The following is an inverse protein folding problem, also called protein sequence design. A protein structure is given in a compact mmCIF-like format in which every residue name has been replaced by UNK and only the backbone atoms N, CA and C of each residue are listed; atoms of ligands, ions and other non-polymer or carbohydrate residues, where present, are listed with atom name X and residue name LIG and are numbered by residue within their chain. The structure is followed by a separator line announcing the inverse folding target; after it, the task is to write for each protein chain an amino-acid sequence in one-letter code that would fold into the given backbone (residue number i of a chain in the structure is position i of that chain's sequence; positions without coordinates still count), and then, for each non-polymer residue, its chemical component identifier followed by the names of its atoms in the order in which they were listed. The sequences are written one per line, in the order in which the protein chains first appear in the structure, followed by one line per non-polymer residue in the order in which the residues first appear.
data_IF_289348875552
#
_entry.id   IF_289348875552
#
_cell.length_a   1.000
_cell.length_b   1.000
_cell.length_c   1.000
_cell.angle_alpha   90.00
_cell.angle_beta   90.00
_cell.angle_gamma   90.00
#
_symmetry.space_group_name_H-M   'P 1'
#
loop_
_entity.id
_entity.type
_entity.pdbx_description
1 polymer ?
#
# COMPACT_ATOMS: atom_id res chain seq x y z
N UNK A 1 8.06 -16.61 4.04
CA UNK A 1 8.25 -17.05 4.96
C UNK A 1 8.73 -17.67 5.84
N UNK A 2 9.02 -19.22 5.89
CA UNK A 2 10.09 -19.78 6.34
C UNK A 2 11.61 -19.11 6.86
N UNK A 3 12.18 -19.01 5.76
CA UNK A 3 13.25 -17.63 5.81
C UNK A 3 13.20 -16.32 6.85
N UNK A 4 12.37 -15.92 7.04
CA UNK A 4 11.75 -15.36 7.88
C UNK A 4 11.46 -15.10 9.41
N UNK A 5 10.57 -16.51 9.31
CA UNK A 5 11.44 -17.34 10.80
C UNK A 5 12.40 -17.82 11.36
N UNK A 6 13.55 -17.87 10.40
CA UNK A 6 14.96 -18.25 10.82
C UNK A 6 15.12 -19.18 10.93
N UNK A 7 14.23 -20.16 10.10
CA UNK A 7 13.80 -21.57 10.18
C UNK A 7 14.70 -22.12 8.34
N UNK A 8 14.75 -23.75 9.42
CA UNK A 8 16.02 -24.37 7.91
C UNK A 8 14.19 -25.12 7.35
N UNK A 9 14.73 -25.73 6.15
CA UNK A 9 13.90 -26.24 5.60
C UNK A 9 13.46 -27.61 6.32
N UNK A 10 14.35 -28.11 6.84
CA UNK A 10 14.15 -29.56 8.45
C UNK A 10 13.59 -28.84 9.24
N UNK A 11 13.88 -28.25 9.74
CA UNK A 11 12.76 -27.58 11.08
C UNK A 11 11.71 -27.15 10.62
N UNK A 12 11.03 -26.95 9.26
CA UNK A 12 9.30 -26.31 9.41
C UNK A 12 9.25 -27.42 8.52
N UNK A 13 9.23 -28.54 7.73
CA UNK A 13 9.51 -29.73 7.51
C UNK A 13 8.73 -30.94 8.85
N UNK A 14 9.61 -30.54 9.73
CA UNK A 14 9.61 -31.64 11.05
C UNK A 14 8.00 -30.75 11.62
N UNK A 15 8.22 -29.41 11.76
CA UNK A 15 6.66 -29.09 12.40
C UNK A 15 5.65 -29.51 11.39
N UNK A 16 5.39 -29.12 10.10
CA UNK A 16 4.23 -29.26 9.55
C UNK A 16 3.85 -30.98 9.01
N UNK A 17 5.07 -31.76 9.60
CA UNK A 17 5.04 -32.93 9.49
C UNK A 17 5.08 -33.66 7.96
N UNK A 18 5.82 -32.95 7.26
CA UNK A 18 6.21 -33.38 6.05
C UNK A 18 7.76 -33.32 5.87
N UNK A 19 8.08 -34.44 4.69
CA UNK A 19 9.59 -35.05 4.64
C UNK A 19 10.58 -33.56 4.07
N UNK A 20 11.27 -32.88 4.34
CA UNK A 20 12.31 -32.19 3.69
C UNK A 20 12.36 -31.87 2.33
N UNK A 21 11.94 -33.08 1.87
CA UNK A 21 12.21 -33.03 0.06
C UNK A 21 10.91 -32.46 -0.76
N UNK A 22 10.06 -33.04 0.03
CA UNK A 22 8.04 -32.70 -0.19
C UNK A 22 8.25 -31.01 0.06
N UNK A 23 8.74 -30.36 1.39
CA UNK A 23 8.92 -29.22 1.41
C UNK A 23 9.54 -28.10 0.47
N UNK A 24 11.03 -28.87 0.16
CA UNK A 24 11.92 -28.15 -0.58
C UNK A 24 10.93 -28.02 -2.27
N UNK A 25 10.15 -28.96 -2.59
CA UNK A 25 9.65 -29.30 -3.64
C UNK A 25 8.30 -28.05 -3.88
N UNK A 26 7.33 -28.11 -2.97
CA UNK A 26 6.79 -26.84 -2.76
C UNK A 26 6.92 -25.41 -2.39
N UNK A 27 8.21 -25.38 -1.85
CA UNK A 27 8.78 -24.20 -2.00
C UNK A 27 9.34 -23.71 -3.48
N UNK A 28 9.83 -24.34 -4.43
CA UNK A 28 9.91 -24.42 -5.76
C UNK A 28 8.98 -24.02 -6.57
N UNK A 29 8.10 -24.96 -7.06
CA UNK A 29 7.10 -24.86 -8.13
C UNK A 29 6.04 -26.31 -8.07
N UNK A 30 6.02 -26.96 -6.53
CA UNK A 30 5.25 -27.82 -6.94
C UNK A 30 4.02 -27.38 -5.67
N UNK A 31 2.51 -27.57 -6.27
CA UNK A 31 1.53 -27.07 -6.04
C UNK A 31 1.57 -28.25 -4.64
N UNK A 32 1.33 -27.48 -3.29
CA UNK A 32 0.57 -28.61 -1.99
C UNK A 32 -0.80 -29.28 -2.11
N UNK A 33 -0.95 -30.20 -1.51
CA UNK A 33 -2.37 -30.43 -1.71
C UNK A 33 -3.07 -29.80 -0.80
N UNK A 34 -4.40 -29.35 -0.66
CA UNK A 34 -5.43 -28.30 -0.17
C UNK A 34 -4.78 -28.75 1.39
N UNK A 35 -4.81 -30.46 2.15
CA UNK A 35 -4.61 -29.94 3.48
C UNK A 35 -2.91 -29.45 3.89
N UNK A 36 -2.42 -30.03 2.97
CA UNK A 36 -1.23 -28.99 3.55
C UNK A 36 -1.16 -27.33 3.08
N UNK A 37 -1.66 -27.04 2.35
CA UNK A 37 -2.18 -25.60 1.88
C UNK A 37 -2.65 -25.04 3.38
N UNK A 38 -3.99 -25.44 4.03
CA UNK A 38 -4.50 -25.53 5.73
C UNK A 38 -3.23 -25.43 6.42
N UNK A 39 -2.44 -26.15 6.98
CA UNK A 39 -1.49 -26.46 7.50
C UNK A 39 -0.42 -25.45 7.59
N UNK A 40 0.43 -24.65 6.34
CA UNK A 40 0.58 -23.61 5.94
C UNK A 40 0.13 -22.60 6.42
N UNK A 41 -1.40 -22.21 6.07
CA UNK A 41 -2.02 -21.29 6.62
C UNK A 41 -2.05 -20.73 8.23
N UNK A 42 -2.44 -22.31 8.80
CA UNK A 42 -2.54 -22.48 10.45
C UNK A 42 -1.06 -21.79 11.23
N UNK A 43 0.02 -22.09 10.32
CA UNK A 43 1.57 -22.39 10.70
C UNK A 43 1.76 -20.72 10.85
N UNK A 44 1.56 -20.09 9.58
CA UNK A 44 1.98 -18.62 9.56
C UNK A 44 1.13 -17.51 9.92
N UNK A 45 -0.34 -17.82 10.52
CA UNK A 45 -1.28 -17.58 10.39
C UNK A 45 -1.88 -16.15 9.35
N UNK A 46 -1.91 -17.06 8.15
CA UNK A 46 -2.49 -16.39 6.87
C UNK A 46 -3.69 -17.12 6.43
N UNK A 47 -4.39 -16.58 5.86
CA UNK A 47 -5.28 -17.03 5.12
C UNK A 47 -4.99 -17.78 3.84
N UNK A 48 -5.42 -19.02 3.67
CA UNK A 48 -5.44 -19.97 2.19
C UNK A 48 -5.63 -19.19 1.39
N UNK A 49 -6.57 -18.30 1.01
CA UNK A 49 -6.76 -17.34 -0.18
C UNK A 49 -5.49 -16.90 -0.39
N UNK A 50 -5.10 -15.92 0.59
CA UNK A 50 -3.52 -15.01 0.55
C UNK A 50 -2.53 -16.47 -0.23
N UNK A 51 -2.49 -17.05 0.34
CA UNK A 51 -0.90 -18.30 -0.36
C UNK A 51 -1.39 -18.72 -1.54
N UNK A 52 -2.81 -18.95 -1.90
CA UNK A 52 -2.95 -19.20 -3.49
C UNK A 52 -2.54 -18.10 -4.52
N UNK A 53 -3.73 -17.25 -4.08
CA UNK A 53 -3.20 -15.76 -4.96
C UNK A 53 -2.04 -14.84 -5.40
N UNK A 54 -1.53 -15.00 -4.15
CA UNK A 54 0.04 -14.32 -3.95
C UNK A 54 1.07 -14.94 -4.36
N UNK A 55 2.07 -14.23 -5.26
CA UNK A 55 3.81 -14.53 -4.76
C UNK A 55 4.35 -13.84 -3.50
N UNK A 56 4.65 -14.85 -2.62
CA UNK A 56 4.81 -14.25 -1.23
C UNK A 56 5.96 -13.87 -1.25
N UNK A 57 7.06 -14.44 -2.42
CA UNK A 57 8.32 -14.05 -3.10
C UNK A 57 8.33 -12.70 -3.57
N UNK A 58 7.56 -12.23 -3.89
CA UNK A 58 7.65 -10.62 -4.31
C UNK A 58 6.99 -9.64 -3.49
N UNK A 59 6.83 -9.65 -2.01
CA UNK A 59 6.18 -8.71 -1.25
C UNK A 59 7.22 -8.63 0.12
N UNK A 60 6.70 -7.40 0.05
CA UNK A 60 8.59 -6.70 1.22
C UNK A 60 7.81 -6.85 2.85
N UNK A 61 8.92 -7.25 3.31
CA UNK A 61 8.52 -7.39 5.06
C UNK A 61 7.58 -6.73 5.64
N UNK A 62 7.14 -5.71 5.33
CA UNK A 62 5.90 -5.26 5.88
C UNK A 62 4.85 -5.43 5.39
N UNK A 63 4.36 -6.00 4.04
CA UNK A 63 3.47 -7.05 3.50
C UNK A 63 3.24 -8.13 4.27
N UNK A 64 4.36 -8.88 4.11
CA UNK A 64 4.15 -10.30 4.69
C UNK A 64 3.67 -10.02 6.20
N UNK A 65 3.71 -8.45 6.98
CA UNK A 65 3.78 -8.84 8.24
C UNK A 65 2.01 -8.87 8.13
N UNK A 66 1.51 -7.68 7.16
CA UNK A 66 0.21 -7.25 7.34
C UNK A 66 -0.40 -8.37 6.89
N UNK A 67 0.26 -9.38 5.86
CA UNK A 67 -0.45 -11.07 6.28
C UNK A 67 -0.54 -12.10 6.92
N UNK A 68 0.31 -12.31 7.90
CA UNK A 68 0.62 -12.78 9.05
C UNK A 68 -0.40 -12.24 10.26
N UNK A 69 -0.16 -11.20 10.47
CA UNK A 69 -1.79 -10.37 11.12
C UNK A 69 -2.88 -10.84 11.25
N UNK A 70 -3.62 -11.66 10.57
CA UNK A 70 -4.82 -12.28 10.58
C UNK A 70 -6.04 -11.09 10.27
N UNK A 71 -5.62 -10.45 9.59
CA UNK A 71 -6.57 -9.19 8.58
C UNK A 71 -7.82 -9.99 7.60
N UNK A 72 -8.09 -10.75 8.25
CA UNK A 72 -9.41 -10.96 7.06
C UNK A 72 -10.22 -9.87 6.70
N UNK A 73 -10.73 -10.55 4.97
CA UNK A 73 -11.08 -10.25 4.31
C UNK A 73 -12.42 -9.33 4.66
N UNK A 74 -12.43 -8.38 5.60
CA UNK A 74 -13.65 -8.17 5.92
C UNK A 74 -13.87 -6.80 6.60
N UNK A 75 -14.19 -5.86 6.01
CA UNK A 75 -15.48 -4.43 6.43
C UNK A 75 -16.07 -4.32 5.47
N UNK A 76 -15.74 -4.36 3.67
CA UNK A 76 -16.49 -4.15 2.67
C UNK A 76 -16.10 -4.35 1.55
N UNK A 77 -15.35 -5.98 1.34
CA UNK A 77 -15.41 -6.95 0.19
C UNK A 77 -16.00 -6.17 -1.19
N UNK A 78 -14.00 -5.87 -1.43
CA UNK A 78 -13.65 -6.77 -3.11
C UNK A 78 -11.75 -6.23 -3.34
N UNK A 79 -10.84 -7.44 -3.22
CA UNK A 79 -10.14 -7.36 -3.54
C UNK A 79 -8.64 -6.69 -1.88
N UNK A 80 -8.02 -7.53 -1.94
CA UNK A 80 -7.09 -7.16 -1.14
C UNK A 80 -6.40 -5.95 -1.85
N UNK A 81 -5.46 -4.59 -1.33
CA UNK A 81 -5.37 -4.05 -1.96
C UNK A 81 -3.64 -4.15 -1.99
N UNK A 82 -2.96 -5.17 -2.19
CA UNK A 82 -1.78 -5.44 -2.27
C UNK A 82 -0.98 -3.79 -3.09
N UNK A 83 -0.45 -2.74 -2.14
CA UNK A 83 0.49 -1.71 -3.03
C UNK A 83 1.86 -2.59 -4.02
N UNK A 84 1.68 -2.48 -4.99
CA UNK A 84 3.21 -2.69 -5.55
C UNK A 84 4.14 -1.59 -4.83
N UNK A 85 5.11 -2.40 -4.44
CA UNK A 85 6.36 -1.30 -4.27
C UNK A 85 7.89 -2.07 -4.59
N UNK A 86 8.16 -1.27 -4.75
CA UNK A 86 9.85 -1.84 -5.57
C UNK A 86 10.34 -1.73 -4.58
N UNK A 87 11.67 -2.47 -4.26
CA UNK A 87 12.48 -3.00 -3.07
C UNK A 87 13.73 -2.74 -3.31
N UNK A 88 15.06 -1.55 -2.54
CA UNK A 88 16.58 -1.73 -2.95
C UNK A 88 16.88 -3.32 -3.24
N UNK A 89 18.35 -3.41 -3.41
CA UNK A 89 19.09 -4.37 -3.84
C UNK A 89 19.33 -4.84 -2.05
N UNK A 90 19.16 -3.89 -0.88
CA UNK A 90 19.16 -4.09 0.45
C UNK A 90 17.81 -4.65 0.90
N UNK A 91 16.61 -4.59 0.08
CA UNK A 91 15.49 -5.12 0.75
C UNK A 91 14.62 -4.08 1.21
N UNK A 92 15.00 -2.08 1.43
CA UNK A 92 14.44 -1.40 1.50
C UNK A 92 13.56 -1.14 0.91
N UNK A 93 12.37 -0.46 0.92
CA UNK A 93 11.25 -0.23 0.43
C UNK A 93 11.63 1.30 -0.73
N UNK A 94 11.67 1.53 -1.66
CA UNK A 94 11.72 2.82 -2.36
C UNK A 94 10.35 3.26 -2.62
N UNK A 95 10.43 5.03 -2.50
CA UNK A 95 9.86 5.80 -2.55
C UNK A 95 9.70 6.27 -4.45
N UNK A 96 8.12 5.80 -4.80
CA UNK A 96 8.00 6.55 -6.41
C UNK A 96 7.70 7.34 -6.06
N UNK A 97 7.89 8.01 -7.22
CA UNK A 97 7.62 9.47 -7.50
C UNK A 97 6.33 9.62 -8.88
N UNK A 98 5.31 9.63 -8.69
CA UNK A 98 4.26 9.84 -9.24
C UNK A 98 3.63 11.57 -9.87
N UNK A 99 4.66 11.39 -10.69
CA UNK A 99 4.42 13.32 -11.80
C UNK A 99 3.01 13.43 -12.24
N UNK A 100 2.86 14.83 -12.31
CA UNK A 100 1.62 14.88 -12.96
C UNK A 100 1.30 14.42 -14.10
N UNK A 101 1.94 14.12 -14.93
CA UNK A 101 1.75 13.45 -16.61
C UNK A 101 1.33 12.22 -16.66
N UNK A 102 1.80 11.30 -15.14
CA UNK A 102 2.01 9.83 -14.89
C UNK A 102 0.37 9.60 -13.81
N UNK A 103 -0.18 10.91 -13.83
CA UNK A 103 -1.61 10.85 -12.30
C UNK A 103 -2.97 9.85 -13.51
N UNK A 104 -3.01 10.18 -14.29
CA UNK A 104 -3.89 9.44 -15.23
C UNK A 104 -3.55 7.85 -15.42
N UNK A 105 -2.76 7.54 -15.93
CA UNK A 105 -2.26 6.07 -16.15
C UNK A 105 -1.92 5.25 -14.61
N UNK A 106 -1.67 6.34 -13.75
CA UNK A 106 -1.65 5.36 -12.32
C UNK A 106 -3.04 5.26 -11.75
N UNK A 107 -4.06 6.40 -11.89
CA UNK A 107 -5.71 6.04 -11.17
C UNK A 107 -5.77 5.00 -11.98
N UNK A 108 -5.54 4.90 -13.66
CA UNK A 108 -6.25 4.00 -14.29
C UNK A 108 -5.72 2.99 -14.10
N UNK A 109 -4.77 2.05 -14.05
CA UNK A 109 -3.91 0.60 -14.47
C UNK A 109 -3.34 0.87 -12.13
N UNK A 110 -3.84 1.29 -11.35
CA UNK A 110 -3.68 0.91 -10.28
C UNK A 110 -3.18 -0.21 -9.91
N UNK A 111 -2.02 -1.09 -9.30
CA UNK A 111 -1.67 -1.97 -9.37
C UNK A 111 -0.94 -2.33 -10.48
N UNK A 112 -0.44 -2.37 -11.85
CA UNK A 112 0.53 -2.76 -12.65
C UNK A 112 1.62 -2.50 -12.23
N UNK A 113 2.09 -3.96 -12.19
CA UNK A 113 3.50 -4.13 -11.42
C UNK A 113 4.53 -3.53 -12.27
N UNK A 114 4.17 -3.34 -13.63
CA UNK A 114 5.17 -2.88 -15.07
C UNK A 114 5.50 -1.39 -14.85
N UNK A 115 4.02 -0.84 -14.55
CA UNK A 115 3.76 0.96 -14.78
C UNK A 115 4.91 1.40 -13.43
N UNK A 116 4.36 0.72 -12.15
CA UNK A 116 4.67 1.54 -10.91
C UNK A 116 6.40 0.95 -10.49
N UNK A 117 6.33 -0.15 -11.53
CA UNK A 117 8.15 -0.46 -11.34
C UNK A 117 8.85 0.95 -12.60
N UNK A 118 8.39 1.12 -13.46
CA UNK A 118 9.08 1.83 -14.29
C UNK A 118 9.54 3.66 -13.90
N UNK A 119 8.18 4.21 -12.81
CA UNK A 119 8.09 5.29 -11.95
C UNK A 119 10.12 5.45 -11.73
N UNK A 120 10.62 6.88 -11.32
CA UNK A 120 11.86 7.17 -10.87
C UNK A 120 11.34 6.97 -9.47
N UNK A 121 12.44 6.53 -8.71
CA UNK A 121 12.63 5.95 -7.32
C UNK A 121 13.29 6.55 -6.61
N UNK A 122 13.72 7.10 -5.44
CA UNK A 122 14.39 7.68 -4.04
C UNK A 122 14.17 6.53 -3.10
N UNK A 123 15.05 6.70 -2.20
CA UNK A 123 14.98 6.56 -0.85
C UNK A 123 15.22 7.79 0.57
N UNK A 124 13.98 8.09 1.66
CA UNK A 124 14.66 9.00 2.03
C UNK A 124 15.33 8.62 3.69
N UNK A 125 16.54 8.31 3.83
CA UNK A 125 16.70 7.24 4.92
C UNK A 125 16.11 8.19 6.54
N UNK A 126 16.11 9.12 6.80
CA UNK A 126 15.27 9.18 8.12
C UNK A 126 13.81 8.95 7.90
N UNK A 127 12.75 8.33 7.14
CA UNK A 127 11.86 8.18 7.26
C UNK A 127 11.34 6.73 8.05
N UNK A 128 10.48 6.15 8.84
CA UNK A 128 9.94 5.17 9.87
C UNK A 128 10.02 3.88 8.41
N UNK A 129 10.94 3.17 9.12
CA UNK A 129 10.99 1.53 7.63
C UNK A 129 9.75 0.50 7.59
N UNK A 130 8.83 1.15 8.64
CA UNK A 130 7.64 0.52 8.89
C UNK A 130 6.85 0.90 8.40
N UNK A 131 6.52 1.82 7.57
CA UNK A 131 5.59 2.17 6.92
C UNK A 131 5.89 2.23 4.99
N UNK A 132 4.79 2.06 4.40
CA UNK A 132 5.26 2.67 3.21
C UNK A 132 4.88 3.42 2.69
N UNK A 133 5.60 4.52 1.96
CA UNK A 133 5.66 6.31 0.89
C UNK A 133 5.82 6.13 -0.21
N UNK A 134 4.82 6.98 -0.69
CA UNK A 134 4.98 7.30 -1.46
C UNK A 134 4.62 8.73 -2.31
N UNK A 135 5.47 9.26 -3.03
CA UNK A 135 5.54 10.98 -3.64
C UNK A 135 4.83 11.28 -4.68
N UNK A 136 3.41 11.84 -4.74
CA UNK A 136 3.03 12.90 -5.60
C UNK A 136 3.02 13.89 -5.98
N UNK A 137 3.27 14.50 -7.70
CA UNK A 137 3.11 15.79 -7.87
C UNK A 137 2.29 16.57 -7.42
N UNK A 138 1.87 17.45 -6.90
CA UNK A 138 0.21 18.30 -7.04
C UNK A 138 -0.11 18.97 -7.57
N UNK A 139 -1.00 19.24 -8.48
CA UNK A 139 -1.60 20.18 -9.15
C UNK A 139 -2.37 21.48 -8.65
N UNK A 140 -2.70 22.05 -8.93
CA UNK A 140 -3.67 23.55 -8.67
C UNK A 140 -3.28 23.67 -7.37
N UNK A 141 -3.70 24.91 -7.10
CA UNK A 141 -3.73 25.86 -5.64
C UNK A 141 -4.91 25.42 -4.63
N UNK A 142 -5.75 24.64 -4.65
CA UNK A 142 -6.59 23.89 -3.36
C UNK A 142 -6.14 23.68 -2.11
N UNK A 143 -4.43 23.58 -1.66
CA UNK A 143 -4.04 23.12 -0.79
C UNK A 143 -2.78 24.55 -0.05
N UNK A 144 -3.00 25.41 -0.50
CA UNK A 144 -2.17 26.50 -0.06
C UNK A 144 -1.91 26.15 1.20
N UNK A 145 -0.57 26.37 2.06
CA UNK A 145 0.48 27.05 1.44
C UNK A 145 1.03 26.29 0.68
N UNK A 146 0.99 25.04 0.47
CA UNK A 146 1.68 24.04 -1.14
C UNK A 146 1.69 24.59 -2.01
N UNK A 147 2.27 24.91 -2.90
CA UNK A 147 2.12 25.51 -4.11
C UNK A 147 1.99 24.70 -5.29
N UNK A 148 1.18 24.97 -6.36
CA UNK A 148 1.22 23.94 -7.65
C UNK A 148 2.87 23.43 -7.75
N UNK A 149 2.49 22.29 -8.00
CA UNK A 149 4.20 21.52 -8.15
C UNK A 149 4.95 20.78 -7.51
N UNK A 150 4.25 21.43 -6.66
CA UNK A 150 5.17 21.01 -5.19
C UNK A 150 4.83 18.69 -4.79
N UNK A 151 6.22 18.51 -4.59
CA UNK A 151 6.23 17.03 -4.63
C UNK A 151 5.87 16.48 -2.89
N UNK A 152 4.90 16.16 -2.97
CA UNK A 152 4.30 15.80 -1.42
C UNK A 152 4.33 14.20 -1.43
N UNK A 153 4.81 13.87 -0.19
CA UNK A 153 5.23 12.66 -0.01
C UNK A 153 3.89 12.24 1.10
N UNK A 154 3.66 11.15 1.07
CA UNK A 154 2.47 10.35 2.13
C UNK A 154 3.05 8.92 2.43
N UNK A 155 2.40 8.73 3.89
CA UNK A 155 2.52 7.09 3.94
C UNK A 155 1.21 6.18 3.73
N UNK A 156 0.88 4.96 3.37
CA UNK A 156 -0.12 4.55 3.43
C UNK A 156 -0.86 4.29 3.95
N UNK A 157 -2.36 4.94 4.09
CA UNK A 157 -3.36 4.14 4.93
C UNK A 157 -4.15 2.75 4.62
N UNK A 158 -3.70 1.90 5.44
CA UNK A 158 -4.65 0.57 5.31
C UNK A 158 -5.86 0.28 5.49
N UNK A 159 -6.33 1.42 6.88
CA UNK A 159 -6.87 0.62 7.74
C UNK A 159 -8.30 2.96 7.48
N UNK A 160 -8.82 3.18 6.32
CA UNK A 160 -9.27 4.13 6.61
C UNK A 160 -10.42 4.77 7.61
N UNK A 161 -10.85 3.84 8.53
CA UNK A 161 -11.67 4.03 9.92
C UNK A 161 -10.60 4.98 10.69
N UNK A 162 -9.44 4.35 10.78
CA UNK A 162 -8.26 4.99 11.68
C UNK A 162 -7.72 6.39 11.09
N UNK A 163 -8.29 7.00 10.62
CA UNK A 163 -7.95 8.33 9.79
C UNK A 163 -8.67 9.22 10.82
N UNK A 164 -7.87 10.35 11.29
CA UNK A 164 -8.42 11.08 12.07
C UNK A 164 -8.71 12.02 11.39
N UNK A 165 -10.07 12.99 11.82
CA UNK A 165 -10.47 13.83 11.71
C UNK A 165 -9.45 15.43 11.22
N UNK A 166 -9.27 16.23 10.05
CA UNK A 166 -8.70 17.22 9.84
C UNK A 166 -6.87 16.73 9.48
N UNK A 167 -6.81 15.35 9.17
CA UNK A 167 -5.43 14.90 8.36
C UNK A 167 -5.74 15.59 6.72
N UNK A 168 -4.79 15.82 6.52
CA UNK A 168 -4.19 16.26 5.71
C UNK A 168 -3.88 14.52 4.32
N UNK A 169 -4.22 14.38 3.40
CA UNK A 169 -3.83 13.41 2.69
C UNK A 169 -3.85 13.60 1.23
N UNK A 170 -3.56 12.35 0.60
CA UNK A 170 -3.64 12.02 -1.11
C UNK A 170 -4.43 11.32 -0.95
N UNK A 171 -5.60 11.59 -1.52
CA UNK A 171 -6.56 10.39 -1.95
C UNK A 171 -6.33 10.13 -3.55
N UNK A 172 -6.21 9.20 -3.89
CA UNK A 172 -6.53 8.32 -4.89
C UNK A 172 -8.18 8.07 -5.61
N UNK A 173 -8.25 8.39 -6.29
CA UNK A 173 -9.97 8.30 -6.91
C UNK A 173 -10.16 7.42 -8.43
N UNK A 174 -10.96 6.92 -8.41
CA UNK A 174 -10.91 5.71 -9.82
C UNK A 174 -11.56 7.21 -10.87
N UNK A 175 -11.88 7.79 -10.41
CA UNK A 175 -13.09 8.83 -11.30
C UNK A 175 -12.28 10.22 -11.61
N UNK A 176 -11.66 10.87 -10.60
CA UNK A 176 -11.20 12.21 -10.62
C UNK A 176 -9.34 12.33 -10.42
N UNK A 177 -8.83 11.03 -9.85
CA UNK A 177 -7.35 10.94 -10.10
C UNK A 177 -7.09 11.26 -9.06
N UNK A 178 -6.11 11.72 -8.65
CA UNK A 178 -5.20 12.40 -7.72
C UNK A 178 -5.14 13.58 -6.88
N UNK A 179 -5.99 13.24 -5.53
CA UNK A 179 -6.35 14.63 -5.18
C UNK A 179 -5.55 14.85 -3.70
N UNK A 180 -5.37 16.08 -3.40
CA UNK A 180 -4.01 16.21 -2.43
C UNK A 180 -5.48 17.58 -1.12
N UNK A 181 -6.49 16.74 -0.23
CA UNK A 181 -7.44 17.32 0.41
C UNK A 181 -7.05 17.46 2.02
N UNK A 182 -7.72 18.17 3.30
CA UNK A 182 -7.81 17.44 4.46
C UNK A 182 -9.34 16.31 4.39
N UNK A 183 -9.06 15.43 5.25
CA UNK A 183 -9.81 13.82 5.06
C UNK A 183 -10.88 14.50 6.69
N UNK A 184 -12.04 14.29 6.94
CA UNK A 184 -12.64 13.92 7.76
C UNK A 184 -13.47 12.47 7.07
N UNK A 185 -13.55 12.00 8.73
CA UNK A 185 -13.39 10.20 8.34
C UNK A 185 -15.20 10.56 8.38
N UNK A 186 -15.75 9.87 7.71
CA UNK A 186 -17.53 9.42 7.29
C UNK A 186 -17.54 7.93 7.63
N UNK A 187 -16.98 7.16 7.47
CA UNK A 187 -16.63 5.74 6.89
C UNK A 187 -17.83 4.88 8.06
N UNK A 188 -17.86 4.88 9.04
CA UNK A 188 -18.86 4.02 9.76
C UNK A 188 -19.96 5.04 9.71
N UNK A 189 -20.47 5.88 9.22
CA UNK A 189 -21.71 6.43 9.80
C UNK A 189 -22.11 6.77 8.07
N UNK A 190 -21.50 7.21 7.00
CA UNK A 190 -22.00 7.15 5.78
C UNK A 190 -21.19 6.13 4.34
N UNK A 191 -20.43 5.68 5.10
CA UNK A 191 -19.54 4.78 3.81
C UNK A 191 -19.07 6.13 3.25
N UNK A 192 -18.06 7.21 3.83
CA UNK A 192 -18.00 7.89 2.56
C UNK A 192 -16.56 8.75 3.42
N UNK A 193 -16.38 9.92 2.89
CA UNK A 193 -14.64 10.73 3.49
C UNK A 193 -15.45 12.20 2.89
N UNK A 194 -15.29 13.05 3.52
CA UNK A 194 -15.01 14.50 3.54
C UNK A 194 -14.30 14.95 3.20
N UNK A 195 -13.62 15.65 1.91
CA UNK A 195 -12.94 15.96 1.37
C UNK A 195 -12.83 17.49 1.56
N UNK A 196 -11.80 18.56 2.11
CA UNK A 196 -11.75 19.92 2.42
C UNK A 196 -10.28 20.55 2.10
N UNK A 197 -10.44 21.36 1.34
CA UNK A 197 -9.48 22.28 0.67
C UNK A 197 -9.30 23.39 2.09
N UNK A 198 -7.84 23.38 1.83
CA UNK A 198 -7.60 24.60 2.69
C UNK A 198 -7.66 25.61 2.11
N UNK A 199 -7.81 25.74 0.88
CA UNK A 199 -7.84 26.78 0.13
C UNK A 199 -9.52 26.89 -0.11
N UNK A 200 -10.30 28.46 0.49
CA UNK A 200 -11.60 28.58 1.05
C UNK A 200 -12.36 28.73 -0.30
N UNK A 201 -11.89 28.84 -1.03
CA UNK A 201 -12.50 28.86 -2.93
C UNK A 201 -13.02 28.08 -3.06
N UNK A 202 -12.50 26.48 -2.48
CA UNK A 202 -13.20 25.16 -3.12
C UNK A 202 -14.19 24.79 -1.75
N UNK A 203 -15.00 24.24 -2.27
CA UNK A 203 -16.25 23.53 -1.51
C UNK A 203 -15.68 22.57 -0.93
N UNK A 204 -16.01 21.96 0.31
CA UNK A 204 -16.08 20.97 0.15
C UNK A 204 -17.09 19.92 -0.26
N UNK A 205 -16.66 18.24 0.02
CA UNK A 205 -17.61 17.45 -1.08
C UNK A 205 -17.24 16.03 -0.35
N UNK A 206 -18.35 15.65 -0.42
CA UNK A 206 -18.38 13.77 -0.04
C UNK A 206 -17.65 13.15 -1.04
N UNK A 207 -16.55 12.09 -0.99
CA UNK A 207 -16.30 11.13 -1.83
C UNK A 207 -17.10 9.69 -0.79
N UNK A 208 -17.47 9.00 -1.68
CA UNK A 208 -17.74 7.35 -1.07
C UNK A 208 -16.68 6.86 -1.27
N UNK A 209 -16.58 5.42 -0.19
CA UNK A 209 -15.06 4.45 -0.38
C UNK A 209 -15.06 4.09 -1.27
N UNK A 210 -16.31 3.81 -2.31
CA UNK A 210 -16.10 2.82 -2.98
C UNK A 210 -15.47 3.21 -4.41
N UNK A 211 -15.46 4.53 -4.50
CA UNK A 211 -15.12 5.46 -5.44
C UNK A 211 -13.39 5.43 -4.83
N UNK A 212 -13.10 5.17 -4.16
CA UNK A 212 -11.05 5.45 -3.42
C UNK A 212 -10.61 4.29 -3.83
N UNK A 213 -9.57 4.36 -4.12
CA UNK A 213 -8.49 3.73 -4.67
C UNK A 213 -7.33 3.25 -3.59
N UNK A 214 -6.52 4.40 -2.95
CA UNK A 214 -6.10 4.70 -2.00
C UNK A 214 -5.86 5.78 -1.50
N UNK A 215 -5.54 5.88 0.31
CA UNK A 215 -5.07 7.31 0.85
C UNK A 215 -3.92 7.12 1.26
N UNK A 216 -3.10 7.99 1.24
CA UNK A 216 -1.85 8.32 1.59
C UNK A 216 -1.54 9.71 2.89
N UNK A 217 -1.51 9.03 3.95
CA UNK A 217 -1.20 10.28 4.54
C UNK A 217 0.03 10.94 4.53
N UNK A 218 -0.47 12.62 4.41
CA UNK A 218 0.64 13.60 4.94
C UNK A 218 1.88 13.36 5.38
N UNK A 219 3.05 13.41 4.70
CA UNK A 219 3.97 13.13 6.02
C UNK A 219 5.40 14.30 5.90
N UNK A 220 5.64 14.86 4.37
CA UNK A 220 6.08 16.50 4.00
C UNK A 220 5.87 16.21 2.88
N UNK A 221 6.76 17.76 2.15
CA UNK A 221 6.40 17.83 0.81
C UNK A 221 7.57 18.74 0.91
N UNK A 222 8.13 18.89 -0.46
CA UNK A 222 9.27 19.63 -1.12
C UNK A 222 8.67 20.30 -2.69
N UNK A 223 9.16 21.69 -1.75
CA UNK A 223 9.10 22.84 -3.57
C UNK A 223 10.95 22.55 -3.75
N UNK A 224 10.79 22.98 -5.42
CA UNK A 224 11.74 23.54 -6.08
C UNK A 224 11.90 24.95 -5.85
N UNK A 225 11.24 25.96 -4.97
CA UNK A 225 11.69 27.31 -5.71
C UNK A 225 13.13 27.88 -5.18
N UNK A 226 13.63 28.27 -6.38
CA UNK A 226 14.69 28.93 -6.30
C UNK A 226 13.96 30.27 -6.07
N UNK A 227 14.46 31.18 -5.19
CA UNK A 227 14.02 32.40 -4.55
C UNK A 227 15.04 33.09 -5.94
N UNK A 228 14.83 33.73 -7.62
CA UNK A 228 15.94 34.59 -8.31
C UNK A 228 15.96 35.91 -7.32
#
# INVERSE_FOLDING_TARGET
MRKRKGMSQSDLSGVLELTRTTLAGYEKSVQPPFKTLIRFAEYFNVSIDALVRYKLDALSEFQLSQIEGGFDIDVTGQKLRLLTISVSDEGEENIELVPVKAQAGYASDYGDTGFIASLPKFSLPFLPKDKTYRTFQIQGDSMLPIPEGAWVTGSYIQNWQMIKDGTPCIVVTRDEGIVFKVVYNQVQSKQSLLLVSTNRLYKPYELNVSQIVEVWQFETYNGFEIER
#
